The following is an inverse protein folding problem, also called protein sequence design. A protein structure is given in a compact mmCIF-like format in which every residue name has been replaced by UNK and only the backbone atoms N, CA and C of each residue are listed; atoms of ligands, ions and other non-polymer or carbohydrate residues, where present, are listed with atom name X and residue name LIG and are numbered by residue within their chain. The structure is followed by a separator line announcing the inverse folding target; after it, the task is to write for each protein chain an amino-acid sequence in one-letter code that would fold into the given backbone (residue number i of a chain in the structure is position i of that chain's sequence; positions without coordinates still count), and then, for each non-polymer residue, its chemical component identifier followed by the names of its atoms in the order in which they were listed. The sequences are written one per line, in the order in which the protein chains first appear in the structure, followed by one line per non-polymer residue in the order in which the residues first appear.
data_IF_128277633896
#
_entry.id   IF_128277633896
#
_cell.length_a   1.000
_cell.length_b   1.000
_cell.length_c   1.000
_cell.angle_alpha   90.00
_cell.angle_beta   90.00
_cell.angle_gamma   90.00
#
_symmetry.space_group_name_H-M   'P 1'
#
loop_
_entity.id
_entity.type
_entity.pdbx_description
1 polymer ?
#
# COMPACT_ATOMS: atom_id res chain seq x y z
N UNK A 1 9.19 -3.94 7.43
CA UNK A 1 7.67 -4.64 6.96
C UNK A 1 7.07 -4.91 8.53
N UNK A 2 7.76 -6.05 9.58
CA UNK A 2 7.29 -6.51 10.23
C UNK A 2 6.99 -5.55 11.40
N UNK A 3 7.98 -4.80 12.37
CA UNK A 3 8.49 -3.34 12.74
C UNK A 3 6.75 -2.38 12.66
N UNK A 4 6.66 -2.57 11.56
CA UNK A 4 5.12 -1.71 11.54
C UNK A 4 3.80 -2.15 11.14
N UNK A 5 3.95 -3.74 11.02
CA UNK A 5 2.32 -4.21 11.38
C UNK A 5 2.08 -4.84 9.66
N UNK A 6 3.04 -4.63 8.92
CA UNK A 6 3.01 -4.58 7.50
C UNK A 6 3.11 -5.82 6.53
N UNK A 7 1.78 -6.45 6.35
CA UNK A 7 1.60 -7.61 5.55
C UNK A 7 1.83 -8.89 6.59
N UNK A 8 1.82 -10.44 5.93
CA UNK A 8 1.99 -11.40 6.67
C UNK A 8 3.65 -11.70 5.97
N UNK A 9 3.85 -13.27 6.86
CA UNK A 9 5.22 -13.67 6.41
C UNK A 9 5.10 -14.28 5.11
N UNK A 10 3.84 -14.75 4.57
CA UNK A 10 3.75 -14.97 3.54
C UNK A 10 3.30 -13.81 1.98
N UNK A 11 2.89 -12.83 2.63
CA UNK A 11 2.71 -11.62 1.52
C UNK A 11 4.21 -11.22 1.59
N UNK A 12 4.91 -10.69 2.34
CA UNK A 12 6.25 -9.88 2.19
C UNK A 12 6.67 -10.31 1.05
N UNK A 13 7.36 -11.49 1.01
CA UNK A 13 8.11 -12.15 -0.25
C UNK A 13 7.38 -11.97 -1.33
N UNK A 14 6.04 -12.29 -1.62
CA UNK A 14 5.55 -11.73 -3.06
C UNK A 14 5.37 -10.06 -3.23
N UNK A 15 5.08 -8.94 -2.48
CA UNK A 15 5.46 -7.97 -2.42
C UNK A 15 7.10 -7.58 -2.78
N UNK A 16 7.99 -8.07 -2.39
CA UNK A 16 9.44 -7.84 -2.80
C UNK A 16 9.36 -8.13 -4.30
N UNK A 17 9.24 -9.28 -4.65
CA UNK A 17 9.29 -10.09 -5.68
C UNK A 17 8.54 -9.32 -7.09
N UNK A 18 7.35 -8.46 -6.20
CA UNK A 18 5.85 -7.57 -7.47
C UNK A 18 6.88 -6.36 -7.69
N UNK A 19 7.83 -5.75 -6.73
CA UNK A 19 8.70 -4.52 -7.35
C UNK A 19 9.65 -4.55 -7.40
N UNK A 20 10.24 -5.91 -7.97
CA UNK A 20 10.91 -6.16 -8.62
C UNK A 20 10.48 -6.49 -10.05
N UNK A 21 9.70 -7.01 -9.89
CA UNK A 21 8.94 -7.11 -11.50
C UNK A 21 8.17 -5.88 -11.80
N UNK A 22 7.71 -4.75 -11.21
CA UNK A 22 7.52 -3.68 -11.55
C UNK A 22 8.13 -2.49 -12.04
N UNK A 23 9.95 -2.65 -11.78
CA UNK A 23 10.50 -2.11 -11.90
C UNK A 23 10.77 -1.13 -10.71
N UNK A 24 10.40 -0.90 -9.85
CA UNK A 24 10.12 0.46 -9.08
C UNK A 24 11.27 0.14 -7.98
N UNK A 25 12.19 -1.67 -7.97
CA UNK A 25 12.57 -1.29 -6.74
C UNK A 25 14.04 -2.42 -7.90
N UNK A 26 15.52 -2.16 -7.35
CA UNK A 26 16.31 -3.60 -8.22
C UNK A 26 17.31 -3.49 -7.45
N UNK A 27 17.75 -4.71 -7.31
CA UNK A 27 19.17 -5.27 -6.61
C UNK A 27 20.47 -5.15 -7.11
N UNK A 28 20.98 -4.08 -6.73
CA UNK A 28 22.21 -3.55 -6.38
C UNK A 28 23.19 -4.29 -5.10
N UNK A 29 24.45 -5.01 -5.45
CA UNK A 29 25.12 -5.75 -4.71
C UNK A 29 24.47 -6.50 -3.39
N UNK A 30 23.59 -7.23 -3.43
CA UNK A 30 22.76 -7.87 -2.79
C UNK A 30 21.60 -6.99 -1.71
N UNK A 31 21.44 -6.17 -2.15
CA UNK A 31 20.70 -4.79 -1.92
C UNK A 31 19.20 -3.82 -2.48
N UNK A 32 18.37 -3.98 -2.26
CA UNK A 32 17.45 -3.39 -2.61
C UNK A 32 17.46 -1.75 -2.84
N UNK A 33 17.30 -1.46 -3.71
CA UNK A 33 17.79 0.50 -4.23
C UNK A 33 16.36 0.53 -4.76
N UNK A 34 15.99 1.75 -4.95
CA UNK A 34 14.71 2.24 -5.82
C UNK A 34 15.20 2.56 -6.66
N UNK A 35 14.58 2.26 -7.99
CA UNK A 35 14.91 2.73 -9.12
C UNK A 35 14.24 4.31 -9.54
N UNK A 36 14.77 5.27 -10.89
CA UNK A 36 13.96 6.73 -10.72
C UNK A 36 12.52 6.33 -11.19
N UNK A 37 12.10 5.21 -11.71
CA UNK A 37 10.68 5.16 -11.75
C UNK A 37 10.28 4.72 -10.49
N UNK A 38 10.81 3.62 -9.91
CA UNK A 38 10.27 3.74 -8.67
C UNK A 38 10.31 4.94 -7.55
N UNK A 39 11.52 6.13 -7.72
CA UNK A 39 11.75 7.53 -6.76
C UNK A 39 10.46 7.87 -6.95
N UNK A 40 10.11 8.19 -9.06
CA UNK A 40 9.15 8.98 -9.50
C UNK A 40 7.81 8.53 -9.23
N UNK A 41 7.45 7.23 -8.88
CA UNK A 41 6.16 7.04 -8.92
C UNK A 41 5.75 7.39 -6.93
N UNK A 42 6.73 7.15 -6.20
CA UNK A 42 6.83 7.63 -4.89
C UNK A 42 6.36 9.21 -4.90
N UNK A 43 6.93 10.10 -5.45
CA UNK A 43 6.51 11.59 -5.76
C UNK A 43 4.95 11.62 -6.20
N UNK A 44 4.52 11.05 -7.01
CA UNK A 44 3.01 10.89 -7.64
C UNK A 44 2.04 10.38 -6.54
N UNK A 45 1.99 9.50 -6.21
CA UNK A 45 1.22 8.63 -5.75
C UNK A 45 0.80 9.35 -4.08
N UNK A 46 -0.52 9.59 -3.99
CA UNK A 46 -1.50 10.17 -2.38
C UNK A 46 -0.59 9.76 -1.36
N UNK A 47 -0.26 10.54 -0.59
CA UNK A 47 0.17 10.84 0.62
C UNK A 47 -0.09 9.69 2.06
N UNK A 48 -1.70 9.56 1.78
CA UNK A 48 -2.35 8.41 2.84
C UNK A 48 -2.21 7.21 2.62
N UNK A 49 -2.04 6.82 0.64
CA UNK A 49 -1.35 5.92 0.28
C UNK A 49 0.21 5.02 0.67
N UNK A 50 0.80 5.91 1.02
CA UNK A 50 2.49 5.93 1.02
C UNK A 50 2.68 6.12 2.51
N UNK A 51 1.37 5.79 3.62
CA UNK A 51 1.98 6.02 5.12
C UNK A 51 1.78 4.20 5.67
N UNK A 52 2.48 4.04 5.95
CA UNK A 52 2.64 2.73 6.72
C UNK A 52 1.77 2.36 7.95
N UNK A 53 1.43 3.68 8.55
CA UNK A 53 -0.01 3.96 9.54
C UNK A 53 -1.02 3.45 9.13
N UNK A 54 -1.77 3.73 8.04
CA UNK A 54 -2.99 3.22 6.89
C UNK A 54 -3.05 2.01 6.64
N UNK A 55 -1.85 1.48 6.16
CA UNK A 55 -1.75 0.17 6.08
C UNK A 55 -1.57 -0.73 7.10
N UNK A 56 -1.10 -0.53 8.59
CA UNK A 56 -1.27 -0.87 9.80
C UNK A 56 -2.48 -1.16 10.04
N UNK A 57 -3.39 0.08 9.96
CA UNK A 57 -4.98 0.27 10.22
C UNK A 57 -5.75 -0.74 9.82
N UNK A 58 -5.61 -0.99 8.65
CA UNK A 58 -6.12 -1.95 7.62
C UNK A 58 -6.14 -3.34 7.78
N UNK A 59 -4.49 -3.48 8.03
CA UNK A 59 -4.60 -4.90 8.66
C UNK A 59 -5.37 -5.49 9.91
N UNK A 60 -4.96 -4.26 10.71
CA UNK A 60 -5.72 -4.50 12.02
C UNK A 60 -6.91 -4.65 11.85
N UNK A 61 -7.97 -3.76 11.21
CA UNK A 61 -9.06 -4.30 10.67
C UNK A 61 -10.02 -5.45 10.08
N UNK A 62 -8.84 -5.59 9.25
CA UNK A 62 -8.98 -6.97 8.18
C UNK A 62 -8.86 -8.37 9.67
N UNK A 63 -7.96 -8.11 10.61
CA UNK A 63 -7.84 -9.48 11.73
C UNK A 63 -8.56 -9.15 12.74
N UNK A 64 -9.51 -7.55 12.79
CA UNK A 64 -10.93 -7.94 13.65
C UNK A 64 -11.93 -9.04 13.18
N UNK A 65 -12.44 -8.47 11.48
CA UNK A 65 -13.19 -9.60 10.58
C UNK A 65 -12.82 -10.59 10.75
N UNK A 66 -11.60 -11.08 10.69
CA UNK A 66 -11.40 -12.51 10.51
C UNK A 66 -11.76 -12.90 11.90
N UNK A 67 -11.22 -12.38 13.17
CA UNK A 67 -11.70 -12.77 13.98
C UNK A 67 -13.53 -12.93 14.83
N UNK A 68 -14.36 -12.48 13.58
CA UNK A 68 -15.77 -12.23 13.75
C UNK A 68 -16.06 -10.96 14.37
N UNK A 69 -14.84 -9.69 14.88
CA UNK A 69 -15.03 -8.63 15.51
C UNK A 69 -15.54 -7.69 14.94
N UNK A 70 -15.19 -7.76 13.81
CA UNK A 70 -15.73 -6.20 12.73
C UNK A 70 -16.20 -6.15 11.96
N UNK A 71 -17.49 -5.91 10.91
CA UNK A 71 -18.28 -6.01 10.29
C UNK A 71 -17.39 -5.52 8.43
N UNK A 72 -17.25 -6.59 7.80
CA UNK A 72 -17.01 -6.58 6.78
C UNK A 72 -17.67 -5.80 5.57
N UNK A 73 -18.72 -5.59 5.41
CA UNK A 73 -19.77 -4.33 4.63
C UNK A 73 -19.39 -3.03 4.85
N UNK A 74 -19.01 -2.76 6.11
CA UNK A 74 -18.73 -1.40 6.76
C UNK A 74 -17.73 -1.18 6.36
N UNK A 75 -16.09 -2.02 6.50
CA UNK A 75 -15.23 -2.07 5.84
C UNK A 75 -14.75 -1.76 4.39
N UNK A 76 -15.80 -2.34 4.12
CA UNK A 76 -15.41 -2.42 2.37
C UNK A 76 -16.32 -1.35 1.98
N UNK A 77 -17.53 -0.55 2.48
CA UNK A 77 -18.11 0.61 2.12
C UNK A 77 -16.96 1.92 2.64
N UNK A 78 -15.84 1.69 3.72
CA UNK A 78 -15.14 2.43 3.92
C UNK A 78 -13.84 3.10 3.20
N UNK A 79 -14.25 1.58 1.67
CA UNK A 79 -12.58 1.80 1.33
C UNK A 79 -13.72 2.01 -0.44
N UNK A 80 -14.61 1.42 -0.58
CA UNK A 80 -14.98 2.42 -1.69
C UNK A 80 -14.97 3.75 -1.55
N UNK A 81 -15.65 4.34 -0.53
CA UNK A 81 -15.12 5.81 -0.41
C UNK A 81 -14.35 6.45 -0.62
N UNK A 82 -12.97 6.16 0.19
CA UNK A 82 -11.86 6.32 -0.30
C UNK A 82 -11.30 6.25 -1.11
N UNK A 83 -11.64 5.08 -1.91
CA UNK A 83 -11.16 4.61 -3.41
C UNK A 83 -11.87 6.30 -4.18
N UNK A 84 -12.92 6.21 -4.18
CA UNK A 84 -13.66 7.86 -4.77
C UNK A 84 -12.95 8.72 -4.88
N UNK A 85 -12.57 8.91 -3.46
CA UNK A 85 -12.18 10.46 -3.02
C UNK A 85 -10.65 10.21 -3.49
N UNK A 86 -9.64 9.78 -3.85
CA UNK A 86 -8.62 9.31 -4.45
C UNK A 86 -8.58 9.21 -6.00
N UNK A 87 -9.51 8.90 -6.79
CA UNK A 87 -9.79 9.44 -7.98
C UNK A 87 -10.17 10.57 -8.26
N UNK A 88 -11.03 11.04 -7.13
CA UNK A 88 -11.39 12.58 -7.52
C UNK A 88 -10.45 13.56 -7.15
N UNK A 89 -9.39 13.34 -6.36
CA UNK A 89 -8.08 14.03 -6.08
C UNK A 89 -7.22 13.92 -7.18
N UNK A 90 -7.30 12.68 -7.93
CA UNK A 90 -6.36 12.52 -9.27
C UNK A 90 -6.72 13.06 -10.30
N UNK A 91 -7.75 13.09 -10.55
CA UNK A 91 -9.00 13.71 -11.63
C UNK A 91 -8.44 15.25 -11.97
N UNK A 92 -8.20 15.89 -10.50
CA UNK A 92 -8.55 17.28 -10.15
C UNK A 92 -6.79 17.56 -10.15
N UNK A 93 -5.98 16.73 -10.16
CA UNK A 93 -4.30 17.06 -9.87
C UNK A 93 -3.65 17.27 -10.97
N UNK A 94 -3.03 18.43 -11.00
CA UNK A 94 -1.75 18.69 -12.43
C UNK A 94 -0.64 18.43 -12.36
N UNK A 95 -0.76 17.27 -11.52
CA UNK A 95 0.83 16.49 -11.61
C UNK A 95 0.93 15.43 -12.54
N UNK A 96 2.17 15.65 -13.26
CA UNK A 96 2.18 14.73 -14.26
C UNK A 96 3.49 13.82 -14.15
#
# INVERSE_FOLDING_TARGET
MEKYGLGTPATRADIIEKLLQAESVQRINGRLCPTAKGKQLIDLVNNDLKSAALTAEWEHQLEHIAKGKGNPQHFMTKIRKKTQQLINEVKSSEKT
#
